data_IF_915937068163
#
_entry.id   IF_915937068163
#
_cell.length_a   1.000
_cell.length_b   1.000
_cell.length_c   1.000
_cell.angle_alpha   90.00
_cell.angle_beta   90.00
_cell.angle_gamma   90.00
#
_symmetry.space_group_name_H-M   'P 1'
#
loop_
_entity.id
_entity.type
_entity.pdbx_description
1 polymer ?
#
# COMPACT_ATOMS: atom_id res chain seq x y z
N UNK A 1 -2.19 -14.31 -2.22
CA UNK A 1 -2.37 -12.93 -1.44
C UNK A 1 -1.86 -11.43 -2.17
N UNK A 2 -2.33 -10.69 -1.52
CA UNK A 2 -1.28 -9.29 -1.59
C UNK A 2 -0.32 -9.57 -0.63
N UNK A 3 0.93 -8.67 -0.91
CA UNK A 3 1.99 -8.62 0.11
C UNK A 3 2.05 -8.41 1.24
N UNK A 4 1.07 -7.36 1.79
CA UNK A 4 0.44 -6.68 3.25
C UNK A 4 -0.34 -8.00 4.24
N UNK A 5 -0.52 -8.63 3.34
CA UNK A 5 -0.99 -10.16 4.24
C UNK A 5 0.05 -11.08 4.11
N UNK A 6 1.17 -11.09 3.68
CA UNK A 6 2.25 -12.58 3.35
C UNK A 6 3.38 -11.62 3.78
N UNK A 7 3.33 -10.80 4.73
CA UNK A 7 4.67 -10.21 5.09
C UNK A 7 5.70 -10.96 6.02
N UNK A 8 6.29 -11.13 5.97
CA UNK A 8 8.01 -11.22 6.81
C UNK A 8 7.77 -10.92 8.23
N UNK A 9 7.12 -10.16 8.32
CA UNK A 9 7.25 -9.62 9.52
C UNK A 9 6.06 -9.80 10.62
N UNK A 10 4.95 -10.86 9.92
CA UNK A 10 4.06 -11.06 10.93
C UNK A 10 4.00 -12.89 10.64
N UNK A 11 3.41 -13.71 11.61
CA UNK A 11 3.16 -14.37 11.38
C UNK A 11 1.89 -15.09 10.49
N UNK A 12 2.11 -16.19 9.37
CA UNK A 12 2.55 -17.20 9.35
C UNK A 12 3.98 -16.35 8.12
N UNK A 13 3.53 -15.87 7.80
CA UNK A 13 4.70 -15.24 6.68
C UNK A 13 5.96 -15.34 7.27
N UNK A 14 6.25 -14.61 8.11
CA UNK A 14 7.81 -15.12 9.14
C UNK A 14 8.67 -15.92 9.18
N UNK A 15 7.63 -17.59 9.72
CA UNK A 15 7.76 -18.54 9.48
C UNK A 15 7.84 -20.10 8.23
N UNK A 16 6.85 -18.98 7.39
CA UNK A 16 7.19 -19.88 5.71
C UNK A 16 8.20 -19.79 5.08
N UNK A 17 8.36 -18.29 5.43
CA UNK A 17 9.80 -17.88 4.78
C UNK A 17 11.17 -18.26 5.22
N UNK A 18 11.04 -17.85 6.85
CA UNK A 18 12.70 -18.22 7.35
C UNK A 18 12.87 -19.63 7.18
N UNK A 19 11.91 -20.61 7.06
CA UNK A 19 12.44 -22.24 6.93
C UNK A 19 12.93 -22.70 5.26
N UNK A 20 12.78 -21.41 4.51
CA UNK A 20 13.47 -21.75 3.34
C UNK A 20 15.18 -22.13 3.48
N UNK A 21 15.53 -21.90 4.62
CA UNK A 21 16.86 -21.99 4.88
C UNK A 21 17.28 -23.50 5.50
N UNK A 22 16.20 -24.19 5.30
CA UNK A 22 16.28 -25.82 5.41
C UNK A 22 16.58 -26.58 4.27
N UNK A 23 16.49 -25.65 3.03
CA UNK A 23 16.75 -25.96 1.53
C UNK A 23 18.25 -25.91 1.73
N UNK A 24 18.58 -25.41 2.11
CA UNK A 24 20.24 -25.09 1.81
C UNK A 24 21.20 -26.22 2.76
N UNK A 25 20.65 -27.07 3.11
CA UNK A 25 21.36 -28.34 3.89
C UNK A 25 20.93 -29.82 2.94
N UNK A 26 20.10 -29.41 1.47
CA UNK A 26 19.52 -30.37 1.12
C UNK A 26 20.62 -30.72 0.39
N UNK A 27 21.20 -31.94 -0.12
CA UNK A 27 22.22 -32.35 -1.16
C UNK A 27 21.37 -32.31 -2.44
N UNK A 28 22.16 -31.47 -3.60
CA UNK A 28 21.54 -31.33 -5.20
C UNK A 28 20.57 -30.32 -5.08
N UNK A 29 20.45 -29.78 -4.07
CA UNK A 29 19.93 -28.03 -4.11
C UNK A 29 20.56 -26.92 -4.11
N UNK A 30 20.47 -26.02 -4.74
CA UNK A 30 21.30 -24.74 -5.12
C UNK A 30 20.40 -23.23 -4.65
N UNK A 31 19.41 -23.47 -4.94
CA UNK A 31 18.61 -22.46 -4.42
C UNK A 31 17.02 -22.91 -4.20
N UNK A 32 16.30 -22.25 -3.27
CA UNK A 32 14.91 -22.42 -3.35
C UNK A 32 13.97 -21.29 -3.05
N UNK A 33 13.20 -20.83 -3.69
CA UNK A 33 12.52 -19.55 -3.94
C UNK A 33 10.72 -19.61 -3.85
N UNK A 34 10.52 -19.00 -2.82
CA UNK A 34 9.05 -18.99 -3.15
C UNK A 34 8.56 -17.49 -3.65
N UNK A 35 7.65 -17.42 -4.36
CA UNK A 35 7.33 -16.36 -5.04
C UNK A 35 5.46 -16.25 -4.45
N UNK A 36 5.14 -15.14 -3.95
CA UNK A 36 3.41 -15.07 -3.42
C UNK A 36 2.78 -14.50 -4.63
N UNK A 37 3.64 -14.41 -5.77
CA UNK A 37 2.80 -13.69 -6.55
C UNK A 37 2.43 -12.11 -6.81
N UNK A 38 1.80 -11.81 -8.16
CA UNK A 38 1.34 -10.36 -8.16
C UNK A 38 -0.11 -10.21 -7.98
N UNK A 39 -0.54 -9.88 -7.06
CA UNK A 39 -2.17 -10.56 -6.78
C UNK A 39 -3.58 -9.46 -7.64
N UNK A 40 -3.12 -7.99 -8.29
CA UNK A 40 -3.56 -7.26 -9.41
C UNK A 40 -3.37 -7.75 -10.56
N UNK A 41 -2.60 -8.56 -11.04
CA UNK A 41 -2.52 -8.76 -12.63
C UNK A 41 -3.59 -9.94 -12.43
N UNK A 42 -4.61 -9.55 -13.12
CA UNK A 42 -5.54 -10.62 -14.07
C UNK A 42 -4.86 -11.03 -15.03
N UNK A 43 -4.44 -12.08 -14.85
CA UNK A 43 -3.24 -13.23 -15.82
C UNK A 43 -3.61 -14.68 -15.27
N UNK A 44 -3.67 -15.61 -16.27
CA UNK A 44 -2.94 -16.92 -16.17
C UNK A 44 -2.16 -17.70 -15.19
N UNK A 45 -0.94 -16.68 -15.56
CA UNK A 45 -0.12 -16.77 -14.55
C UNK A 45 0.30 -16.00 -13.13
N UNK A 46 -0.83 -15.36 -12.77
CA UNK A 46 -1.06 -14.90 -11.76
C UNK A 46 -1.42 -16.09 -10.33
N UNK A 47 -0.61 -16.33 -9.34
CA UNK A 47 -0.44 -17.45 -8.67
C UNK A 47 0.97 -17.53 -7.69
N UNK A 48 0.75 -17.68 -6.56
CA UNK A 48 2.31 -18.21 -6.00
C UNK A 48 2.68 -19.69 -6.65
N UNK A 49 3.95 -19.02 -6.35
CA UNK A 49 5.06 -20.45 -7.10
C UNK A 49 6.21 -20.33 -6.40
N UNK A 50 6.82 -21.73 -6.02
CA UNK A 50 8.07 -22.47 -5.67
C UNK A 50 9.07 -22.77 -6.87
N UNK A 51 10.22 -22.18 -6.84
CA UNK A 51 11.04 -22.35 -7.82
C UNK A 51 12.31 -23.11 -7.06
N UNK A 52 12.40 -24.18 -7.02
CA UNK A 52 13.92 -25.13 -6.79
C UNK A 52 15.09 -24.81 -7.76
N UNK A 53 16.09 -25.01 -7.56
CA UNK A 53 17.37 -24.90 -8.74
C UNK A 53 18.40 -26.05 -8.37
N UNK A 54 18.57 -26.71 -8.62
CA UNK A 54 19.74 -27.84 -8.34
C UNK A 54 20.11 -29.01 -9.37
N UNK A 55 20.91 -29.60 -9.18
CA UNK A 55 21.54 -30.88 -9.54
C UNK A 55 21.10 -31.85 -9.60
N UNK A 56 20.49 -32.54 -8.69
CA UNK A 56 19.55 -33.67 -8.41
C UNK A 56 17.83 -33.57 -8.24
N UNK A 57 17.46 -33.91 -9.79
CA UNK A 57 15.73 -33.87 -10.13
C UNK A 57 15.01 -34.19 -8.94
N UNK A 58 15.40 -35.41 -8.16
CA UNK A 58 14.68 -35.94 -7.05
C UNK A 58 14.43 -35.09 -6.27
N UNK A 59 15.92 -34.04 -5.74
CA UNK A 59 16.05 -33.50 -4.45
C UNK A 59 15.18 -32.09 -4.88
N UNK A 60 15.26 -31.41 -5.77
CA UNK A 60 14.60 -30.30 -6.28
C UNK A 60 13.03 -30.79 -6.37
N UNK A 61 12.90 -32.04 -6.61
CA UNK A 61 11.19 -32.12 -6.87
C UNK A 61 10.31 -32.31 -5.14
N UNK A 62 11.19 -32.85 -4.36
CA UNK A 62 10.64 -33.39 -3.04
C UNK A 62 10.63 -32.10 -2.33
N UNK A 63 11.95 -30.55 -2.47
CA UNK A 63 11.85 -29.72 -1.86
C UNK A 63 10.97 -28.65 -2.56
N UNK A 64 10.69 -28.68 -3.50
CA UNK A 64 9.46 -27.98 -4.40
C UNK A 64 8.46 -28.14 -3.93
N UNK A 65 7.92 -29.55 -3.87
CA UNK A 65 6.15 -29.51 -3.10
C UNK A 65 6.25 -29.45 -1.87
N UNK A 66 7.71 -29.44 -1.24
CA UNK A 66 7.67 -29.40 0.50
C UNK A 66 7.25 -28.01 1.11
N UNK A 67 8.09 -26.89 -0.22
CA UNK A 67 7.73 -25.71 0.32
C UNK A 67 6.08 -25.26 -0.14
N UNK A 68 6.00 -25.68 -1.09
CA UNK A 68 4.33 -25.47 -2.34
C UNK A 68 3.26 -25.97 -0.74
N UNK A 69 3.33 -27.22 -0.35
CA UNK A 69 2.41 -27.69 0.75
C UNK A 69 2.35 -26.88 1.98
N UNK A 70 3.79 -26.38 2.52
CA UNK A 70 3.88 -25.72 3.72
C UNK A 70 2.64 -24.18 3.59
N UNK A 71 3.57 -23.61 2.49
CA UNK A 71 2.48 -22.08 1.91
C UNK A 71 0.74 -22.47 1.90
N UNK A 72 0.65 -23.45 1.15
CA UNK A 72 -0.76 -23.80 1.26
C UNK A 72 -1.51 -24.18 2.35
N UNK A 73 -0.44 -25.12 3.10
CA UNK A 73 -1.11 -25.33 4.79
C UNK A 73 -1.46 -24.27 5.48
N UNK A 74 -0.60 -23.10 5.25
CA UNK A 74 -0.87 -21.87 6.04
C UNK A 74 -1.71 -20.81 5.50
N UNK A 75 -2.29 -21.12 4.42
CA UNK A 75 -2.78 -19.90 2.96
C UNK A 75 -3.98 -19.17 4.23
N UNK A 76 -4.78 -20.00 4.63
CA UNK A 76 -5.73 -19.22 5.83
C UNK A 76 -5.12 -18.68 7.10
N UNK A 77 -4.14 -18.58 7.42
CA UNK A 77 -3.84 -18.08 9.21
C UNK A 77 -2.99 -16.58 8.52
N UNK A 78 -2.76 -16.12 7.12
CA UNK A 78 -2.77 -15.05 6.72
C UNK A 78 -3.13 -14.12 6.54
N UNK A 79 -2.92 -12.79 7.15
CA UNK A 79 -3.66 -11.38 7.54
C UNK A 79 -3.14 -10.25 7.64
N UNK A 80 -3.54 -9.36 7.61
CA UNK A 80 -2.99 -7.88 7.96
C UNK A 80 -1.90 -7.75 9.15
N UNK A 81 -1.33 -7.03 9.28
CA UNK A 81 -0.40 -6.68 10.46
C UNK A 81 -0.65 -5.76 11.38
N UNK A 82 -1.80 -4.52 10.77
CA UNK A 82 -2.32 -3.68 11.74
C UNK A 82 -3.96 -3.73 11.20
N UNK A 83 -4.63 -3.35 12.39
CA UNK A 83 -5.89 -3.35 12.39
C UNK A 83 -6.81 -2.71 11.05
N UNK A 84 -7.30 -3.42 10.02
CA UNK A 84 -7.58 -2.98 8.60
C UNK A 84 -9.38 -3.14 8.70
N UNK A 85 -9.73 -1.84 8.37
CA UNK A 85 -11.54 -2.42 7.30
C UNK A 85 -11.32 -0.92 6.82
N UNK A 86 -12.73 -0.27 6.46
CA UNK A 86 -13.09 0.55 5.76
C UNK A 86 -12.19 1.91 6.05
N UNK A 87 -11.90 2.75 5.36
CA UNK A 87 -12.13 4.38 5.31
C UNK A 87 -12.19 4.65 6.35
N UNK A 88 -13.65 4.94 6.65
CA UNK A 88 -14.64 5.39 7.63
C UNK A 88 -14.33 4.98 8.78
N UNK A 89 -14.00 3.40 9.04
CA UNK A 89 -13.77 3.28 10.24
C UNK A 89 -12.46 3.47 10.94
N UNK A 90 -11.54 3.43 9.94
CA UNK A 90 -10.24 3.92 10.17
C UNK A 90 -10.25 5.33 10.86
N UNK A 91 -10.61 5.80 10.28
CA UNK A 91 -10.81 7.30 10.20
C UNK A 91 -11.10 8.09 12.01
N UNK A 92 -12.42 6.81 12.23
CA UNK A 92 -13.23 6.85 13.06
C UNK A 92 -12.36 5.98 14.38
N UNK A 93 -11.70 5.17 14.39
CA UNK A 93 -10.91 4.40 15.32
C UNK A 93 -9.83 5.29 15.59
N UNK A 94 -9.37 6.02 14.48
CA UNK A 94 -7.77 7.41 14.42
C UNK A 94 -8.16 8.63 15.80
N UNK A 95 -9.89 9.13 15.25
CA UNK A 95 -10.09 10.06 15.83
C UNK A 95 -10.39 9.52 17.64
N UNK A 96 -11.00 8.32 17.76
CA UNK A 96 -11.03 7.82 19.13
C UNK A 96 -9.94 7.98 19.98
N UNK A 97 -8.82 7.81 19.39
CA UNK A 97 -7.67 7.50 20.15
C UNK A 97 -7.21 8.86 20.95
N UNK A 98 -7.78 10.23 20.45
CA UNK A 98 -7.56 10.97 21.15
C UNK A 98 -5.83 11.33 21.31
N UNK A 99 -5.00 10.71 19.86
CA UNK A 99 -3.38 10.48 20.19
C UNK A 99 -3.07 11.24 18.84
N UNK A 100 -1.77 11.61 18.84
CA UNK A 100 -0.55 12.20 17.94
C UNK A 100 -0.22 11.53 17.10
N UNK A 101 0.43 11.23 16.03
CA UNK A 101 1.29 10.39 15.26
C UNK A 101 -0.13 8.78 14.65
N UNK A 102 -1.17 9.06 14.78
CA UNK A 102 -1.87 7.62 14.23
C UNK A 102 -1.85 7.85 12.55
N UNK A 103 -1.11 7.25 12.23
CA UNK A 103 -0.94 6.17 10.89
C UNK A 103 -2.03 6.05 10.16
N UNK A 104 -2.38 6.26 9.04
CA UNK A 104 -3.92 5.36 8.53
C UNK A 104 -2.78 4.91 6.82
N UNK A 105 -2.78 3.65 6.24
CA UNK A 105 -2.62 3.52 5.28
C UNK A 105 -3.93 3.80 4.11
N UNK A 106 -3.59 4.52 2.83
CA UNK A 106 -4.55 4.18 1.88
C UNK A 106 -3.89 3.72 0.84
N UNK A 107 -4.50 2.34 1.34
CA UNK A 107 -3.92 1.27 0.43
C UNK A 107 -4.59 0.67 -0.55
N UNK A 108 -5.26 1.33 -1.46
CA UNK A 108 -6.12 1.07 -2.64
C UNK A 108 -5.24 1.56 -3.91
N UNK A 109 -4.44 3.04 -3.33
CA UNK A 109 -4.29 3.82 -4.28
C UNK A 109 -2.81 3.73 -4.23
N UNK A 110 -2.10 2.78 -3.91
CA UNK A 110 -0.44 2.95 -3.17
C UNK A 110 0.34 2.75 -4.51
N UNK A 111 1.29 3.77 -4.63
CA UNK A 111 1.92 3.63 -6.04
C UNK A 111 3.53 2.87 -6.29
N UNK A 112 3.65 2.18 -4.90
CA UNK A 112 4.57 1.29 -4.74
C UNK A 112 4.04 -0.43 -5.12
N UNK A 113 2.80 -0.66 -5.38
CA UNK A 113 1.97 -1.52 -5.25
C UNK A 113 1.38 -1.20 -7.25
N UNK A 114 1.56 -0.13 -7.62
CA UNK A 114 1.34 -0.25 -9.13
C UNK A 114 -0.10 0.74 -9.23
N UNK A 115 -0.54 1.27 -8.33
CA UNK A 115 -1.83 2.33 -8.01
C UNK A 115 -1.48 3.43 -8.62
N UNK A 116 -1.97 4.54 -9.12
CA UNK A 116 -1.78 5.39 -9.77
C UNK A 116 -1.45 6.67 -8.98
N UNK A 117 -1.45 7.24 -7.47
CA UNK A 117 -1.74 7.98 -6.69
C UNK A 117 -2.53 9.03 -6.70
N UNK A 118 -3.30 8.96 -7.85
CA UNK A 118 -3.97 10.44 -7.85
C UNK A 118 -5.14 10.60 -7.11
N UNK A 119 -6.02 9.63 -6.46
CA UNK A 119 -6.90 9.20 -6.09
C UNK A 119 -6.98 9.70 -4.27
N UNK A 120 -8.23 11.10 -4.69
CA UNK A 120 -8.11 12.17 -3.21
C UNK A 120 -9.07 11.83 -2.57
N UNK A 121 -9.88 10.50 -2.49
CA UNK A 121 -10.44 9.65 -1.71
C UNK A 121 -10.77 9.65 0.11
N UNK A 122 -9.52 9.78 0.84
CA UNK A 122 -8.83 9.82 1.70
C UNK A 122 -8.98 11.48 2.07
N UNK A 123 -8.56 12.35 1.47
CA UNK A 123 -8.56 13.94 1.46
C UNK A 123 -10.56 13.85 1.77
N UNK A 124 -10.93 13.59 0.77
CA UNK A 124 -13.04 13.76 0.54
C UNK A 124 -13.55 12.84 2.10
N UNK A 125 -13.08 12.24 2.33
CA UNK A 125 -13.50 11.12 3.75
C UNK A 125 -12.93 11.54 4.74
N UNK A 126 -11.93 12.69 5.13
CA UNK A 126 -11.07 13.47 6.30
C UNK A 126 -12.41 15.09 6.14
N UNK A 127 -12.23 15.62 5.45
CA UNK A 127 -13.15 16.77 5.14
C UNK A 127 -14.48 16.59 4.94
N UNK A 128 -15.03 15.17 5.27
CA UNK A 128 -16.14 15.05 6.00
C UNK A 128 -16.37 14.70 7.41
N UNK A 129 -15.52 14.80 8.34
CA UNK A 129 -15.33 14.47 9.47
C UNK A 129 -15.80 16.06 10.14
N UNK A 130 -16.22 16.25 11.13
CA UNK A 130 -16.80 18.23 11.68
C UNK A 130 -15.27 18.67 12.01
N UNK A 131 -14.88 17.46 13.22
CA UNK A 131 -13.79 17.80 13.99
C UNK A 131 -12.28 18.25 12.92
N UNK A 132 -11.90 17.55 11.84
CA UNK A 132 -11.39 18.05 10.85
C UNK A 132 -11.19 19.04 10.11
N UNK A 133 -12.56 19.19 9.63
CA UNK A 133 -13.48 19.89 8.89
C UNK A 133 -12.96 21.46 9.84
N UNK A 134 -13.54 21.96 10.95
CA UNK A 134 -13.54 22.82 11.74
C UNK A 134 -12.25 23.00 12.24
N UNK A 135 -11.12 22.16 12.16
CA UNK A 135 -9.48 21.99 12.68
C UNK A 135 -9.14 22.22 14.13
N UNK A 136 -10.07 21.53 14.94
CA UNK A 136 -10.37 20.76 16.12
C UNK A 136 -9.13 19.99 16.34
N UNK A 137 -9.02 18.76 14.97
CA UNK A 137 -8.19 17.82 15.24
C UNK A 137 -7.31 18.00 13.74
N UNK A 138 -6.34 16.82 13.80
CA UNK A 138 -4.94 17.61 12.20
C UNK A 138 -5.29 16.48 11.81
N UNK A 139 -5.09 17.04 10.37
CA UNK A 139 -4.90 16.07 9.20
C UNK A 139 -3.90 15.50 8.43
N UNK A 140 -3.01 14.89 8.04
CA UNK A 140 -1.87 15.19 7.13
C UNK A 140 -2.60 14.27 5.85
N UNK A 141 -2.31 14.37 4.73
CA UNK A 141 -2.77 13.51 3.42
C UNK A 141 -1.42 13.58 2.76
N UNK A 142 -0.87 12.68 2.25
CA UNK A 142 0.66 12.79 1.29
C UNK A 142 0.30 11.46 0.32
N UNK A 143 0.79 11.37 -0.57
CA UNK A 143 0.69 12.71 -1.48
C UNK A 143 -0.56 12.69 -2.82
N UNK A 144 -1.17 13.41 -3.42
CA UNK A 144 -1.96 13.70 -4.45
C UNK A 144 -1.56 14.70 -5.48
N UNK A 145 -1.00 13.87 -6.27
CA UNK A 145 -0.21 14.71 -7.84
C UNK A 145 -0.67 15.45 -8.18
N UNK A 146 0.02 17.18 -8.60
CA UNK A 146 -1.20 17.81 -9.49
C UNK A 146 -0.51 18.81 -10.11
N UNK A 147 0.03 18.86 -10.97
CA UNK A 147 1.13 19.69 -11.68
C UNK A 147 0.15 21.17 -11.39
N UNK A 148 -1.03 21.52 -11.76
CA UNK A 148 -1.93 21.92 -12.51
C UNK A 148 -2.06 22.88 -10.87
N UNK A 149 -2.34 22.06 -9.90
CA UNK A 149 -2.88 22.64 -8.34
C UNK A 149 -1.16 23.36 -7.88
N UNK A 150 -0.46 22.77 -8.05
CA UNK A 150 1.16 23.38 -7.74
C UNK A 150 1.18 25.20 -8.03
N UNK A 151 1.05 24.66 -9.47
CA UNK A 151 0.97 25.99 -10.19
C UNK A 151 0.28 27.10 -9.86
N UNK A 152 -1.32 26.99 -9.48
CA UNK A 152 -1.67 27.60 -9.02
C UNK A 152 -1.16 28.34 -7.29
N UNK A 153 -1.28 27.28 -6.63
CA UNK A 153 -0.77 27.88 -5.34
C UNK A 153 0.85 28.36 -4.97
N UNK A 154 1.65 28.18 -6.48
CA UNK A 154 2.92 29.16 -6.07
C UNK A 154 2.34 30.56 -7.08
N UNK A 155 1.94 30.57 -8.03
CA UNK A 155 1.22 31.66 -8.44
C UNK A 155 0.49 32.42 -7.30
N UNK A 156 -0.47 32.17 -6.13
CA UNK A 156 -0.90 32.59 -5.22
C UNK A 156 0.29 32.85 -3.97
N UNK A 157 1.08 32.40 -3.75
CA UNK A 157 1.81 32.37 -2.24
C UNK A 157 1.12 31.74 -1.18
N UNK A 158 2.31 31.63 -0.46
CA UNK A 158 1.72 31.31 1.08
C UNK A 158 1.16 32.11 1.41
N UNK A 159 0.05 31.44 2.69
CA UNK A 159 -1.18 32.35 3.07
C UNK A 159 -2.14 32.74 2.35
N UNK A 160 -2.12 32.47 1.36
CA UNK A 160 -3.13 32.82 0.27
C UNK A 160 -4.28 31.80 0.37
N UNK A 161 -5.72 32.08 0.15
CA UNK A 161 -6.56 31.02 -0.19
C UNK A 161 -6.39 30.50 -2.06
N UNK A 162 -6.70 29.63 -2.06
CA UNK A 162 -6.58 28.83 -3.52
C UNK A 162 -7.89 28.60 -3.56
N UNK A 163 -8.48 28.69 -5.11
CA UNK A 163 -9.74 27.33 -5.21
C UNK A 163 -8.57 26.34 -6.65
N UNK A 164 -8.59 25.09 -6.11
CA UNK A 164 -8.00 24.25 -7.12
C UNK A 164 -8.37 22.75 -7.53
N UNK A 165 -8.74 21.94 -8.44
CA UNK A 165 -8.88 20.74 -8.53
C UNK A 165 -7.77 19.15 -8.68
N UNK A 166 -7.76 18.67 -8.28
CA UNK A 166 -6.72 17.64 -7.69
C UNK A 166 -7.58 15.66 -7.75
N UNK A 167 -6.40 15.24 -8.56
CA UNK A 167 -6.69 13.92 -8.49
C UNK A 167 -7.72 13.37 -9.78
N UNK A 168 -8.46 12.37 -9.77
CA UNK A 168 -8.89 11.82 -10.92
C UNK A 168 -8.42 11.60 -12.54
N UNK A 169 -7.28 12.06 -12.68
CA UNK A 169 -6.67 12.18 -13.82
C UNK A 169 -6.17 10.77 -14.56
N UNK A 170 -5.66 9.85 -13.67
CA UNK A 170 -4.50 9.14 -14.11
C UNK A 170 -4.92 7.67 -13.34
N UNK A 171 -6.58 7.48 -12.60
CA UNK A 171 -6.93 6.31 -12.35
C UNK A 171 -8.69 7.02 -12.19
N UNK A 172 -9.02 7.29 -13.82
CA UNK A 172 -11.00 7.73 -13.54
C UNK A 172 -11.87 6.57 -13.70
N UNK A 173 -11.16 5.47 -13.46
CA UNK A 173 -11.98 4.08 -13.06
C UNK A 173 -12.15 3.97 -11.74
N UNK A 174 -11.18 4.35 -10.88
CA UNK A 174 -11.62 4.35 -9.38
C UNK A 174 -11.50 5.31 -8.45
N UNK A 175 -11.16 6.61 -9.15
CA UNK A 175 -10.96 7.85 -8.55
C UNK A 175 -12.15 8.87 -9.17
N UNK A 176 -12.17 10.26 -8.74
CA UNK A 176 -12.93 11.28 -9.17
C UNK A 176 -11.86 12.12 -8.54
N UNK A 177 -12.11 13.65 -9.48
CA UNK A 177 -11.73 14.47 -9.24
C UNK A 177 -12.01 15.09 -7.89
N UNK A 178 -11.23 16.04 -6.96
CA UNK A 178 -11.79 16.42 -5.47
C UNK A 178 -11.83 18.12 -6.17
N UNK A 179 -12.50 18.73 -5.89
CA UNK A 179 -12.52 20.26 -5.79
C UNK A 179 -11.98 20.83 -4.44
N UNK A 180 -10.97 21.78 -3.94
CA UNK A 180 -10.57 22.32 -2.77
C UNK A 180 -10.44 23.43 -2.75
N UNK A 181 -10.93 24.28 -2.24
CA UNK A 181 -10.66 25.75 -1.54
C UNK A 181 -10.01 25.63 -0.20
N UNK A 182 -8.54 26.55 -0.11
CA UNK A 182 -7.84 25.94 1.07
C UNK A 182 -6.63 26.90 0.99
N UNK A 183 -6.18 27.42 1.89
CA UNK A 183 -5.06 27.96 2.00
C UNK A 183 -3.62 27.17 1.52
N UNK A 184 -2.69 27.92 0.94
CA UNK A 184 -1.48 27.66 0.72
C UNK A 184 -0.70 27.47 2.16
N UNK A 185 -0.67 26.30 2.66
CA UNK A 185 0.09 26.57 3.89
C UNK A 185 1.72 26.28 3.88
N UNK A 186 2.62 25.78 2.92
CA UNK A 186 3.72 25.75 2.34
C UNK A 186 3.96 25.12 1.35
N UNK A 187 5.22 25.52 0.40
CA UNK A 187 6.03 25.49 -0.56
C UNK A 187 7.25 24.98 -0.76
N UNK A 188 7.19 23.61 -1.09
CA UNK A 188 9.04 23.45 -1.43
C UNK A 188 9.22 23.10 -3.00
N UNK A 189 10.45 23.54 -3.39
CA UNK A 189 10.71 23.71 -4.88
C UNK A 189 12.06 22.59 -4.75
N UNK A 190 11.54 22.22 -6.44
CA UNK A 190 12.77 21.04 -6.97
C UNK A 190 13.16 20.22 -5.80
N UNK A 191 12.29 19.03 -5.64
CA UNK A 191 12.34 18.25 -4.80
C UNK A 191 12.54 17.23 -5.86
N UNK A 192 13.60 16.32 -5.61
CA UNK A 192 14.12 15.61 -6.83
C UNK A 192 13.34 14.55 -7.48
N UNK A 193 12.11 14.16 -6.95
CA UNK A 193 11.15 13.52 -7.09
C UNK A 193 10.34 13.64 -7.43
N UNK A 194 9.30 14.64 -6.84
CA UNK A 194 7.72 15.05 -6.44
C UNK A 194 8.11 16.66 -7.40
N UNK A 195 9.40 17.24 -7.92
CA UNK A 195 9.36 18.59 -8.37
C UNK A 195 8.92 19.32 -7.35
N UNK A 196 8.07 20.09 -8.07
CA UNK A 196 7.65 21.57 -6.70
C UNK A 196 6.25 20.66 -6.22
N UNK A 197 6.47 21.13 -4.96
CA UNK A 197 5.44 20.62 -3.81
C UNK A 197 4.88 22.06 -3.04
N UNK A 198 3.44 22.23 -3.04
CA UNK A 198 2.31 22.77 -2.22
C UNK A 198 1.96 21.86 -1.11
N UNK A 199 1.76 22.60 -0.32
CA UNK A 199 0.58 21.83 1.00
C UNK A 199 -0.53 22.87 1.25
N UNK A 200 -1.73 22.25 0.43
CA UNK A 200 -2.98 23.03 0.66
C UNK A 200 -3.69 22.87 2.14
N UNK A 201 -4.14 24.13 3.08
CA UNK A 201 -4.65 23.76 4.12
C UNK A 201 -6.37 23.68 4.13
N UNK A 202 -7.08 22.71 4.77
CA UNK A 202 -8.57 23.13 4.78
C UNK A 202 -8.98 22.64 5.95
N UNK A 203 -9.54 23.82 6.74
CA UNK A 203 -9.85 23.03 8.10
C UNK A 203 -8.27 22.76 9.10
N UNK A 204 -8.42 21.82 9.29
CA UNK A 204 -7.32 20.86 10.28
C UNK A 204 -6.50 19.61 8.96
N UNK A 205 -6.90 19.77 7.91
CA UNK A 205 -6.68 19.00 6.76
C UNK A 205 -5.49 19.71 5.87
N UNK A 206 -3.94 18.93 6.06
CA UNK A 206 -3.22 19.48 5.33
C UNK A 206 -2.85 18.21 3.83
N UNK A 207 -3.25 19.04 2.62
CA UNK A 207 -3.17 18.05 1.58
C UNK A 207 -1.59 18.20 1.09
N UNK A 208 -1.21 16.91 0.90
CA UNK A 208 0.66 16.94 0.39
C UNK A 208 -0.03 16.80 -1.72
N UNK A 209 0.69 18.09 -2.61
CA UNK A 209 0.25 18.29 -3.56
C UNK A 209 1.76 18.70 -4.21
N UNK A 210 2.46 17.24 -4.74
CA UNK A 210 3.46 17.54 -5.75
C UNK A 210 3.01 17.35 -7.24
N UNK A 211 4.29 18.33 -8.05
CA UNK A 211 3.81 18.07 -9.51
C UNK A 211 4.29 17.16 -9.79
N UNK A 212 4.86 16.28 -9.36
CA UNK A 212 5.27 14.47 -10.38
C UNK A 212 4.33 13.89 -8.92
N UNK A 213 4.36 12.62 -9.49
CA UNK A 213 4.35 11.27 -8.80
C UNK A 213 5.27 11.04 -7.44
N UNK A 214 4.75 11.81 -6.24
CA UNK A 214 6.31 10.70 -5.01
C UNK A 214 5.92 10.44 -3.89
N UNK A 215 6.25 9.07 -3.72
CA UNK A 215 6.00 8.29 -2.28
C UNK A 215 6.56 8.74 -0.74
N UNK A 216 5.91 8.64 -0.27
CA UNK A 216 6.77 9.65 1.39
C UNK A 216 6.59 8.50 2.51
N UNK A 217 8.06 8.31 2.66
CA UNK A 217 8.71 7.30 3.54
C UNK A 217 9.36 7.61 4.98
N UNK A 218 9.36 9.28 5.43
CA UNK A 218 10.98 9.39 5.71
C UNK A 218 10.22 10.82 6.32
N UNK A 219 10.83 10.85 7.55
CA UNK A 219 10.09 11.99 8.70
C UNK A 219 10.50 13.59 7.74
N UNK A 220 11.99 12.87 7.39
CA UNK A 220 12.46 14.69 6.59
C UNK A 220 11.76 14.82 5.45
N UNK A 221 11.02 14.13 4.61
CA UNK A 221 10.00 14.38 3.73
C UNK A 221 8.75 15.46 3.93
N UNK A 222 8.09 15.37 5.13
CA UNK A 222 7.08 15.65 6.23
C UNK A 222 8.17 17.22 6.29
N UNK A 223 9.39 17.03 6.93
CA UNK A 223 9.43 18.38 7.78
C UNK A 223 10.02 19.17 6.70
N UNK A 224 10.32 19.08 5.53
CA UNK A 224 10.34 19.73 4.22
C UNK A 224 9.41 21.11 3.92
N UNK A 225 8.27 19.96 4.07
CA UNK A 225 6.96 20.94 4.25
C UNK A 225 6.18 21.43 5.17
N UNK A 226 7.46 21.80 6.44
CA UNK A 226 6.76 22.31 7.28
C UNK A 226 5.59 21.49 8.13
N UNK A 227 5.76 20.27 8.32
CA UNK A 227 4.92 19.36 8.51
C UNK A 227 5.72 17.98 9.78
N UNK A 228 5.46 17.81 10.47
CA UNK A 228 5.72 17.13 11.30
C UNK A 228 4.63 15.88 12.14
N UNK A 229 4.36 14.98 11.59
CA UNK A 229 3.62 13.68 12.04
C UNK A 229 3.22 13.43 12.98
N UNK A 230 4.41 13.71 14.19
CA UNK A 230 4.31 13.12 15.54
C UNK A 230 3.33 14.45 16.07
N UNK A 231 3.36 15.79 15.80
CA UNK A 231 2.17 16.98 16.21
C UNK A 231 0.98 16.79 15.40
N UNK A 232 0.60 16.46 14.30
CA UNK A 232 -0.48 15.83 13.82
C UNK A 232 -1.64 14.94 14.67
N UNK A 233 -2.74 14.67 14.86
CA UNK A 233 -3.73 13.87 14.99
C UNK A 233 -3.26 12.40 14.15
N UNK A 234 -3.71 12.69 12.90
CA UNK A 234 -3.74 11.85 11.68
C UNK A 234 -2.70 12.24 10.38
N UNK A 235 -1.68 10.97 10.40
CA UNK A 235 -0.89 10.83 8.93
C UNK A 235 -1.78 9.76 8.22
N UNK A 236 -2.30 10.38 6.54
CA UNK A 236 -2.26 9.28 6.06
C UNK A 236 -2.18 9.19 4.63
N UNK A 237 -1.07 8.24 4.45
CA UNK A 237 -0.38 7.74 3.42
C UNK A 237 -0.50 6.72 2.51
N UNK A 238 -0.11 6.93 0.90
CA UNK A 238 -0.67 5.92 -0.13
C UNK A 238 0.51 5.11 0.15
N UNK A 239 0.29 3.86 1.51
CA UNK A 239 1.38 2.91 1.29
C UNK A 239 0.67 1.56 1.15
N UNK A 240 1.94 0.43 1.21
CA UNK A 240 1.97 -1.32 1.10
C UNK A 240 2.28 -1.23 2.61
N UNK A 241 3.72 -1.33 2.88
CA UNK A 241 4.01 -1.44 4.52
C UNK A 241 4.31 0.00 5.39
N UNK A 242 4.19 0.07 6.87
CA UNK A 242 4.52 1.31 6.98
C UNK A 242 6.52 0.65 7.03
N UNK A 243 7.28 1.44 6.55
CA UNK A 243 8.70 1.91 6.54
C UNK A 243 9.06 1.92 7.90
N UNK A 244 10.21 1.16 8.21
CA UNK A 244 10.59 1.45 9.62
C UNK A 244 10.57 2.81 10.30
N UNK A 245 10.89 3.43 10.05
CA UNK A 245 10.91 4.73 10.12
C UNK A 245 10.00 5.11 10.75
N UNK A 246 8.53 5.35 10.05
CA UNK A 246 7.39 5.87 10.06
C UNK A 246 6.50 5.03 11.62
N UNK A 247 6.86 3.64 11.18
CA UNK A 247 6.07 2.82 12.14
C UNK A 247 7.05 3.48 13.22
N UNK A 248 8.48 3.34 13.96
CA UNK A 248 8.66 3.90 14.96
C UNK A 248 8.40 4.80 15.26
N UNK A 249 7.68 5.67 14.21
CA UNK A 249 6.78 7.30 14.94
C UNK A 249 5.66 7.04 15.32
N UNK A 250 4.82 6.04 14.87
CA UNK A 250 3.55 6.09 14.40
C UNK A 250 3.11 5.71 16.52
N UNK A 251 2.21 6.10 16.80
CA UNK A 251 1.58 5.71 18.38
C UNK A 251 0.04 4.54 18.12
N UNK A 252 -0.14 4.76 16.81
CA UNK A 252 -0.76 3.50 16.35
C UNK A 252 -0.80 3.54 14.77
N UNK A 253 -1.26 2.36 14.17
CA UNK A 253 -1.58 2.37 12.69
C UNK A 253 -2.51 1.44 12.37
N UNK A 254 -3.21 2.03 10.99
CA UNK A 254 -4.34 1.23 10.72
C UNK A 254 -4.12 1.46 8.98
N UNK A 255 -5.03 0.31 8.35
CA UNK A 255 -5.02 -0.08 6.61
C UNK A 255 -6.12 0.34 6.52
N UNK A 256 -6.56 1.49 6.06
CA UNK A 256 -7.82 1.54 4.90
C UNK A 256 -8.03 0.81 3.85
N UNK A 257 -9.09 -0.07 3.75
CA UNK A 257 -9.18 -0.77 1.91
C UNK A 257 -9.85 0.36 1.62
N UNK A 258 -9.54 1.22 0.61
CA UNK A 258 -9.72 2.17 -0.12
C UNK A 258 -10.13 2.23 -1.85
N UNK A 259 -10.65 2.57 -2.05
CA UNK A 259 -10.39 2.25 -4.08
C UNK A 259 -9.26 3.16 -4.80
N UNK A 260 -9.65 1.84 -5.71
CA UNK A 260 -7.79 2.06 -6.34
C UNK A 260 -7.36 0.77 -7.08
N UNK A 261 -6.60 1.06 -8.54
CA UNK A 261 -6.30 -0.03 -8.64
C UNK A 261 -5.52 -1.05 -8.38
N UNK A 262 -5.44 -1.23 -6.58
CA UNK A 262 -4.46 -2.02 -5.99
C UNK A 262 -5.02 -2.01 -4.59
N UNK A 263 -6.21 -2.30 -4.63
CA UNK A 263 -7.48 -2.58 -3.68
C UNK A 263 -7.11 -3.55 -2.73
N UNK A 264 -6.77 -3.67 -1.50
CA UNK A 264 -6.27 -4.47 -0.59
C UNK A 264 -7.62 -5.40 -0.12
N UNK A 265 -9.20 -5.38 -0.50
CA UNK A 265 -9.95 -6.32 -0.31
C UNK A 265 -10.21 -6.89 -1.64
N UNK A 266 -9.11 -8.21 -1.83
CA UNK A 266 -9.08 -8.89 -2.90
C UNK A 266 -10.26 -9.87 -3.32
N UNK A 267 -11.03 -10.31 -2.53
CA UNK A 267 -12.55 -11.21 -2.84
C UNK A 267 -12.91 -10.25 -3.36
N UNK A 268 -13.47 -8.79 -3.39
CA UNK A 268 -14.40 -7.83 -3.81
C UNK A 268 -13.88 -7.61 -5.59
N UNK A 269 -12.67 -7.84 -5.77
CA UNK A 269 -12.30 -7.39 -7.10
C UNK A 269 -12.27 -8.51 -8.22
N UNK A 270 -13.08 -8.11 -9.45
CA UNK A 270 -13.55 -8.70 -10.72
C UNK A 270 -11.72 -9.58 -11.36
N UNK A 271 -11.99 -10.61 -11.17
CA UNK A 271 -11.37 -11.00 -11.93
C UNK A 271 -11.48 -11.58 -13.23
N UNK A 272 -10.93 -11.94 -14.50
CA UNK A 272 -11.81 -12.52 -16.05
C UNK A 272 -10.90 -13.33 -16.43
N UNK A 273 -9.32 -13.43 -16.13
CA UNK A 273 -8.37 -14.22 -16.31
C UNK A 273 -7.55 -15.03 -15.91
N UNK A 274 -7.30 -14.96 -14.88
CA UNK A 274 -7.16 -15.89 -13.88
C UNK A 274 -7.64 -17.49 -13.57
N UNK A 275 -6.71 -18.28 -13.46
CA UNK A 275 -6.85 -19.74 -13.71
C UNK A 275 -8.03 -19.85 -12.27
N UNK A 276 -8.99 -20.56 -12.61
CA UNK A 276 -9.93 -21.00 -11.73
C UNK A 276 -10.08 -21.97 -11.32
N UNK A 277 -10.14 -22.83 -10.27
CA UNK A 277 -10.57 -22.17 -8.92
C UNK A 277 -8.82 -21.67 -8.08
N UNK A 278 -8.65 -20.48 -7.82
CA UNK A 278 -8.13 -20.27 -7.15
C UNK A 278 -8.08 -19.24 -5.61
N UNK A 279 -7.29 -19.39 -4.58
CA UNK A 279 -7.11 -19.01 -3.05
C UNK A 279 -7.03 -17.13 -3.12
N UNK A 280 -7.41 -16.59 -2.91
CA UNK A 280 -8.89 -16.03 -2.05
C UNK A 280 -10.05 -16.45 -2.81
N UNK A 281 -10.07 -15.61 -4.06
CA UNK A 281 -11.36 -15.89 -5.05
C UNK A 281 -12.16 -17.31 -4.88
N UNK A 282 -11.67 -18.10 -4.68
CA UNK A 282 -12.26 -19.30 -4.55
C UNK A 282 -12.37 -20.05 -3.15
N UNK A 283 -12.43 -19.45 -2.23
CA UNK A 283 -12.68 -19.89 -0.82
C UNK A 283 -12.21 -21.62 -0.27
N UNK A 284 -12.97 -21.79 -1.08
CA UNK A 284 -13.28 -23.98 -0.38
C UNK A 284 -13.12 -24.59 -1.80
N UNK A 285 -11.86 -24.37 -2.66
CA UNK A 285 -11.44 -24.96 -3.68
C UNK A 285 -10.59 -25.91 -3.03
N UNK A 286 -11.14 -27.33 -4.35
CA UNK A 286 -9.98 -28.27 -3.50
C UNK A 286 -8.70 -27.87 -3.71
N UNK A 287 -7.93 -29.29 -3.05
CA UNK A 287 -6.21 -29.62 -3.18
C UNK A 287 -5.94 -28.96 -4.80
N UNK A 288 -4.91 -28.57 -5.07
CA UNK A 288 -3.92 -28.21 -6.25
C UNK A 288 -3.76 -29.50 -6.69
N UNK A 289 -3.60 -29.46 -8.28
CA UNK A 289 -2.56 -30.59 -8.56
C UNK A 289 -1.16 -30.15 -8.33
N UNK A 290 -0.38 -31.12 -6.96
CA UNK A 290 0.87 -31.02 -7.22
C UNK A 290 1.68 -31.53 -8.08
N UNK A 291 0.98 -31.79 -9.34
CA UNK A 291 2.09 -31.79 -10.35
C UNK A 291 3.19 -30.76 -10.41
N UNK A 292 4.81 -31.48 -10.07
CA UNK A 292 5.96 -30.53 -10.32
C UNK A 292 6.36 -30.72 -12.14
N UNK A 293 6.40 -29.36 -12.56
CA UNK A 293 7.24 -29.46 -13.87
C UNK A 293 8.68 -29.15 -14.02
N UNK A 294 9.21 -30.11 -14.14
CA UNK A 294 10.70 -29.89 -14.71
C UNK A 294 11.28 -28.93 -15.50
N UNK A 295 11.87 -28.24 -15.50
CA UNK A 295 12.97 -27.21 -16.27
C UNK A 295 13.80 -27.87 -17.29
N UNK A 296 14.49 -27.80 -17.97
CA UNK A 296 15.90 -28.43 -18.48
C UNK A 296 16.63 -27.41 -18.20
N UNK A 297 17.87 -27.49 -17.42
CA UNK A 297 19.07 -26.35 -18.29
C UNK A 297 18.96 -25.63 -19.35
N UNK A 298 19.16 -24.34 -18.97
CA UNK A 298 19.25 -23.60 -20.22
C UNK A 298 20.61 -23.75 -20.73
N UNK A 299 21.29 -24.58 -21.67
CA UNK A 299 21.82 -24.83 -22.57
C UNK A 299 22.75 -23.51 -23.30
#
# INVERSE_FOLDING_TARGET
>A
LPGERTSTMWEPGATVYRKLEESDAIAGVLDASLWVGYVWADQPRANASTVVTGTDVEAIRGEALRIARRYWDARHDFGFGVSTGSADWAIDEALKLDQKAVLISDSGDNPTAGGAGDIPYMVERLLARPELASGQQTAIVSAIASAGAVRTAKAAGIGRTVDVVIGGVDDPVNGSSLALRGEVYSIYENDPVGGDIAVIRIGGVHVVIPSRRKPYHQLREFAHLSLDLTDHDITVGKWGYLEPELRAAASSAFQALTPGAVNQDIESLTFSRVERPVYPLDGDMPEPDWKITIFPPIG
#
